data_IF_920912574525
#
_entry.id   IF_920912574525
#
_cell.length_a   1.000
_cell.length_b   1.000
_cell.length_c   1.000
_cell.angle_alpha   90.00
_cell.angle_beta   90.00
_cell.angle_gamma   90.00
#
_symmetry.space_group_name_H-M   'P 1'
#
loop_
_entity.id
_entity.type
_entity.pdbx_description
1 polymer ?
#
# COMPACT_ATOMS: atom_id res chain seq x y z
N UNK A 1 -6.96 -34.55 30.51
CA UNK A 1 -7.97 -34.49 29.59
C UNK A 1 -7.60 -32.45 29.87
N UNK A 2 -6.72 -31.93 30.63
CA UNK A 2 -6.88 -30.36 30.57
C UNK A 2 -5.69 -29.50 30.08
N UNK A 3 -4.77 -30.08 29.44
CA UNK A 3 -3.51 -30.09 28.88
C UNK A 3 -3.76 -28.72 27.90
N UNK A 4 -4.61 -29.12 26.90
CA UNK A 4 -4.36 -28.38 25.59
C UNK A 4 -5.43 -27.14 25.78
N UNK A 5 -6.25 -27.09 26.66
CA UNK A 5 -7.47 -26.15 27.40
C UNK A 5 -6.50 -24.72 27.78
N UNK A 6 -5.04 -25.04 28.73
CA UNK A 6 -4.14 -24.19 29.06
C UNK A 6 -3.40 -23.64 28.54
N UNK A 7 -3.05 -24.93 27.42
CA UNK A 7 -2.33 -24.23 25.81
C UNK A 7 -2.58 -23.29 25.25
N UNK A 8 -3.93 -23.11 24.74
CA UNK A 8 -4.55 -22.12 24.12
C UNK A 8 -5.02 -20.90 25.14
N UNK A 9 -5.59 -21.59 26.14
CA UNK A 9 -5.48 -20.34 27.08
C UNK A 9 -4.00 -18.52 26.71
N UNK A 10 -2.92 -19.87 27.14
CA UNK A 10 -1.52 -18.68 26.87
C UNK A 10 -1.80 -18.23 25.79
N UNK A 11 -1.85 -19.09 24.83
CA UNK A 11 -1.98 -17.99 23.30
C UNK A 11 -3.08 -17.12 23.39
N UNK A 12 -3.89 -17.21 23.66
CA UNK A 12 -4.72 -16.33 23.74
C UNK A 12 -4.20 -14.73 24.31
N UNK A 13 -3.77 -14.73 25.41
CA UNK A 13 -2.87 -14.11 26.36
C UNK A 13 -1.94 -13.47 25.65
N UNK A 14 -1.39 -14.31 24.85
CA UNK A 14 0.00 -13.49 24.17
C UNK A 14 -0.10 -13.40 22.81
N UNK A 15 -0.72 -13.19 21.91
CA UNK A 15 -1.18 -13.34 20.74
C UNK A 15 -0.84 -12.14 20.38
N UNK A 16 0.03 -11.74 19.34
CA UNK A 16 0.41 -10.15 18.75
C UNK A 16 -0.59 -10.31 17.30
N UNK A 17 -1.54 -9.66 17.96
CA UNK A 17 -2.45 -9.62 16.57
C UNK A 17 -2.19 -8.95 15.68
N UNK A 18 -1.29 -9.35 14.62
CA UNK A 18 -1.18 -8.31 13.08
C UNK A 18 -2.16 -9.14 12.61
N UNK A 19 -2.88 -8.71 11.98
CA UNK A 19 -3.59 -9.04 10.85
C UNK A 19 -3.08 -9.22 9.58
N UNK A 20 -2.93 -10.94 9.20
CA UNK A 20 -1.63 -11.35 8.28
C UNK A 20 -2.59 -11.80 6.97
N UNK A 21 -2.73 -10.60 6.13
CA UNK A 21 -3.62 -11.23 4.95
C UNK A 21 -2.71 -11.96 3.78
N UNK A 22 -2.38 -12.98 4.46
CA UNK A 22 -1.49 -13.99 3.71
C UNK A 22 -2.32 -15.35 4.24
N UNK A 23 -2.58 -16.24 2.90
CA UNK A 23 -3.93 -17.36 3.11
C UNK A 23 -3.34 -17.92 4.80
N UNK A 24 -4.49 -18.40 5.07
CA UNK A 24 -5.06 -19.31 6.37
C UNK A 24 -4.03 -20.20 6.90
N UNK A 25 -3.20 -20.78 6.22
CA UNK A 25 -2.15 -22.22 5.76
C UNK A 25 -0.78 -21.21 6.65
N UNK A 26 -0.37 -19.95 6.33
CA UNK A 26 0.52 -19.61 7.14
C UNK A 26 0.82 -18.78 8.25
N UNK A 27 -0.49 -18.39 9.00
CA UNK A 27 -1.15 -18.01 10.09
C UNK A 27 -1.11 -19.64 11.07
N UNK A 28 -1.23 -20.62 10.75
CA UNK A 28 -0.83 -21.79 10.85
C UNK A 28 0.55 -22.17 11.10
N UNK A 29 1.31 -22.08 10.14
CA UNK A 29 2.88 -22.64 10.07
C UNK A 29 3.44 -21.73 10.69
N UNK A 30 2.99 -20.23 10.63
CA UNK A 30 4.74 -19.48 11.04
C UNK A 30 4.38 -19.08 12.78
N UNK A 31 3.18 -18.58 13.08
CA UNK A 31 2.87 -18.46 14.25
C UNK A 31 2.51 -19.40 15.28
N UNK A 32 1.85 -20.02 14.72
CA UNK A 32 1.50 -21.46 15.81
C UNK A 32 2.73 -22.07 16.28
N UNK A 33 3.63 -22.84 15.11
CA UNK A 33 5.13 -23.15 15.67
C UNK A 33 5.87 -22.29 16.49
N UNK A 34 5.85 -21.37 15.88
CA UNK A 34 7.09 -19.92 16.78
C UNK A 34 6.60 -19.72 18.01
N UNK A 35 5.09 -20.00 18.20
CA UNK A 35 4.53 -19.92 19.48
C UNK A 35 4.64 -21.28 20.65
N UNK A 36 4.35 -22.16 19.80
CA UNK A 36 4.95 -23.21 20.68
C UNK A 36 6.03 -23.94 20.79
N UNK A 37 7.03 -23.51 19.74
CA UNK A 37 8.43 -23.68 20.36
C UNK A 37 9.06 -22.74 21.27
N UNK A 38 8.56 -21.25 21.17
CA UNK A 38 8.83 -20.21 22.27
C UNK A 38 8.32 -20.64 23.56
N UNK A 39 6.87 -21.15 23.90
CA UNK A 39 6.36 -22.14 25.20
C UNK A 39 7.67 -23.08 25.29
N UNK A 40 7.84 -23.80 24.58
CA UNK A 40 8.68 -24.98 25.04
C UNK A 40 10.02 -25.13 25.16
N UNK A 41 10.15 -23.71 24.99
CA UNK A 41 11.55 -23.08 25.49
C UNK A 41 11.55 -22.68 26.39
N UNK A 42 10.64 -22.08 27.13
CA UNK A 42 10.46 -21.42 28.18
C UNK A 42 10.49 -22.60 29.34
N UNK A 43 9.96 -23.92 28.71
CA UNK A 43 9.43 -24.74 30.39
C UNK A 43 11.06 -25.64 30.01
N UNK A 44 11.57 -25.52 28.91
CA UNK A 44 13.05 -26.21 29.29
C UNK A 44 14.29 -25.30 30.23
N UNK A 45 13.56 -23.13 29.96
CA UNK A 45 14.57 -22.91 30.99
C UNK A 45 13.77 -22.98 32.38
N UNK A 46 12.75 -23.18 32.59
CA UNK A 46 12.39 -23.59 34.03
C UNK A 46 12.68 -25.00 34.56
N UNK A 47 13.14 -25.84 33.73
CA UNK A 47 13.41 -27.00 34.05
C UNK A 47 15.14 -27.66 34.24
N UNK A 48 15.49 -26.89 33.74
CA UNK A 48 16.76 -26.87 33.57
C UNK A 48 17.03 -26.15 34.90
N UNK A 49 18.69 -27.07 35.51
CA UNK A 49 19.04 -26.74 36.98
C UNK A 49 20.00 -25.95 37.02
N UNK A 50 20.65 -25.68 36.02
CA UNK A 50 22.23 -24.56 35.27
C UNK A 50 22.10 -23.64 34.18
N UNK A 51 21.00 -23.36 33.84
CA UNK A 51 21.47 -22.20 32.77
C UNK A 51 22.56 -21.19 32.97
N UNK A 52 23.42 -21.06 32.09
CA UNK A 52 24.25 -19.57 32.12
C UNK A 52 23.95 -18.22 31.77
N UNK A 53 22.00 -18.71 31.20
CA UNK A 53 21.82 -17.03 31.23
C UNK A 53 20.48 -16.71 31.81
N UNK A 54 20.51 -15.57 31.61
CA UNK A 54 19.95 -15.21 33.15
C UNK A 54 18.06 -15.71 33.13
N UNK A 55 17.66 -16.22 34.24
CA UNK A 55 16.28 -16.81 34.61
C UNK A 55 15.01 -15.99 34.27
N UNK A 56 14.12 -16.19 33.15
CA UNK A 56 13.07 -15.42 33.33
C UNK A 56 11.68 -16.07 33.72
N UNK A 57 10.84 -15.65 34.74
CA UNK A 57 9.94 -15.58 35.46
C UNK A 57 8.74 -15.75 34.37
N UNK A 58 8.28 -15.30 33.37
CA UNK A 58 6.98 -14.85 32.95
C UNK A 58 7.39 -15.66 31.52
N UNK A 59 6.24 -16.03 30.54
CA UNK A 59 7.09 -16.06 29.18
C UNK A 59 7.04 -15.23 27.74
N UNK A 60 6.40 -13.81 29.27
CA UNK A 60 6.24 -12.54 27.82
C UNK A 60 7.46 -12.26 27.54
N UNK A 61 8.51 -12.27 28.92
CA UNK A 61 9.59 -11.46 29.31
C UNK A 61 10.83 -12.62 28.46
N UNK A 62 10.57 -14.23 28.38
CA UNK A 62 11.33 -14.85 27.48
C UNK A 62 10.87 -14.34 26.13
N UNK A 63 9.50 -14.39 25.93
CA UNK A 63 9.56 -14.25 24.29
C UNK A 63 10.46 -12.50 23.96
N UNK A 64 10.25 -11.87 24.14
CA UNK A 64 10.75 -10.73 24.18
C UNK A 64 12.48 -10.70 24.27
N UNK A 65 13.07 -11.73 25.50
CA UNK A 65 14.16 -11.70 25.13
C UNK A 65 14.86 -12.29 23.90
N UNK A 66 14.07 -13.41 23.50
CA UNK A 66 14.64 -13.85 22.49
C UNK A 66 14.24 -13.48 20.72
N UNK A 67 13.18 -12.33 20.86
CA UNK A 67 12.82 -11.30 19.59
C UNK A 67 13.76 -10.73 19.71
N UNK A 68 14.36 -10.05 20.66
CA UNK A 68 15.63 -8.86 20.79
C UNK A 68 16.85 -9.48 20.39
N UNK A 69 17.15 -10.40 20.71
CA UNK A 69 17.82 -11.52 20.34
C UNK A 69 18.43 -11.43 18.64
N UNK A 70 17.27 -12.02 18.20
CA UNK A 70 17.15 -12.01 17.02
C UNK A 70 17.15 -10.78 16.12
N UNK A 71 16.50 -9.72 16.57
CA UNK A 71 16.60 -8.69 16.14
C UNK A 71 17.80 -7.94 16.18
N UNK A 72 18.44 -8.40 17.58
CA UNK A 72 19.53 -7.65 17.44
C UNK A 72 20.93 -8.35 16.74
N UNK A 73 20.92 -9.41 16.15
CA UNK A 73 21.77 -10.30 15.95
C UNK A 73 21.64 -10.29 14.26
N UNK A 74 20.62 -10.31 13.77
CA UNK A 74 19.78 -9.75 12.40
C UNK A 74 19.45 -8.91 11.53
N UNK A 75 18.73 -8.10 12.59
CA UNK A 75 18.76 -6.79 12.30
C UNK A 75 19.13 -5.65 11.24
N UNK A 76 20.79 -6.17 11.98
CA UNK A 76 21.45 -5.00 10.93
C UNK A 76 22.30 -5.66 9.90
N UNK A 77 22.17 -7.17 9.65
CA UNK A 77 22.47 -7.80 8.22
C UNK A 77 21.26 -7.83 7.78
N UNK A 78 20.05 -7.93 8.25
CA UNK A 78 18.84 -8.09 7.28
C UNK A 78 18.83 -6.68 6.44
N UNK A 79 19.23 -6.63 4.91
CA UNK A 79 18.69 -6.29 4.06
C UNK A 79 17.17 -5.76 4.13
N UNK A 80 16.28 -5.16 5.05
CA UNK A 80 15.24 -4.95 5.94
C UNK A 80 14.43 -5.58 4.43
N UNK A 81 13.86 -6.40 3.80
CA UNK A 81 13.13 -6.47 2.32
C UNK A 81 12.41 -4.90 2.06
N UNK A 82 13.30 -4.23 1.60
CA UNK A 82 11.87 -2.73 1.33
C UNK A 82 10.76 -3.61 0.40
N UNK A 83 10.08 -3.50 0.96
CA UNK A 83 8.78 -3.93 0.37
C UNK A 83 8.23 -3.55 -1.05
N UNK A 84 9.67 -3.85 -1.70
CA UNK A 84 9.19 -4.00 -3.32
C UNK A 84 8.00 -4.44 -3.50
N UNK A 85 7.01 -3.77 -3.70
CA UNK A 85 5.52 -4.45 -4.55
C UNK A 85 5.96 -4.00 -6.20
N UNK A 86 6.09 -5.16 -6.49
CA UNK A 86 6.37 -4.94 -7.80
C UNK A 86 5.40 -4.23 -8.46
N UNK A 87 6.03 -3.40 -9.61
CA UNK A 87 5.31 -2.65 -10.38
C UNK A 87 4.82 -1.02 -9.73
N UNK A 88 5.72 -0.65 -8.58
CA UNK A 88 5.26 0.53 -8.31
C UNK A 88 6.47 1.00 -9.18
N UNK A 89 6.09 2.65 -10.39
CA UNK A 89 7.04 3.41 -11.43
C UNK A 89 7.89 4.29 -10.20
N UNK A 90 7.69 4.31 -8.88
CA UNK A 90 8.73 5.16 -7.90
C UNK A 90 9.84 4.08 -7.85
N UNK A 91 9.91 3.02 -8.06
CA UNK A 91 11.17 2.13 -7.81
C UNK A 91 11.82 1.70 -9.34
N UNK A 92 11.71 2.55 -10.33
CA UNK A 92 12.09 2.05 -11.74
C UNK A 92 13.29 2.20 -11.87
N UNK A 93 14.73 1.74 -12.31
CA UNK A 93 16.09 2.07 -12.52
C UNK A 93 16.13 3.50 -13.19
N UNK A 94 15.10 3.55 -14.15
CA UNK A 94 15.39 4.74 -14.80
C UNK A 94 14.69 6.29 -13.87
N UNK A 95 15.84 6.95 -13.70
CA UNK A 95 15.64 8.29 -12.95
C UNK A 95 14.82 9.08 -13.65
N UNK A 96 14.58 9.39 -14.96
CA UNK A 96 13.39 10.15 -15.75
C UNK A 96 11.99 10.00 -15.71
N UNK A 97 11.89 8.31 -15.69
CA UNK A 97 10.42 7.97 -15.23
C UNK A 97 10.32 8.02 -13.77
N UNK A 98 10.98 7.75 -12.93
CA UNK A 98 10.94 8.02 -11.22
C UNK A 98 10.67 9.67 -11.08
N UNK A 99 11.15 10.62 -11.72
CA UNK A 99 10.96 11.96 -11.67
C UNK A 99 9.55 12.32 -11.83
N UNK A 100 9.28 11.88 -13.39
CA UNK A 100 8.04 11.86 -13.97
C UNK A 100 6.77 11.72 -13.01
N UNK A 101 7.38 10.73 -12.62
CA UNK A 101 6.12 9.97 -11.31
C UNK A 101 5.88 10.96 -10.36
N UNK A 102 7.01 11.25 -9.92
CA UNK A 102 6.71 12.14 -8.11
C UNK A 102 6.17 13.50 -9.31
N UNK A 103 6.50 13.81 -9.45
CA UNK A 103 5.83 15.08 -10.45
C UNK A 103 4.43 15.05 -10.72
N UNK A 104 3.89 13.57 -11.59
CA UNK A 104 2.70 13.86 -10.91
C UNK A 104 2.18 13.45 -10.14
N UNK A 105 2.13 12.72 -8.74
CA UNK A 105 1.75 12.53 -7.61
C UNK A 105 1.52 13.70 -6.85
N UNK A 106 3.41 15.14 -7.15
CA UNK A 106 2.41 16.11 -6.26
C UNK A 106 1.28 17.03 -7.02
N UNK A 107 1.33 16.69 -8.57
CA UNK A 107 0.48 17.49 -9.06
C UNK A 107 -0.94 17.13 -9.53
N UNK A 108 -1.00 15.66 -9.45
CA UNK A 108 -2.35 15.35 -9.43
C UNK A 108 -3.16 15.21 -7.97
N UNK A 109 -4.02 15.90 -8.11
CA UNK A 109 -4.94 16.54 -6.54
C UNK A 109 -6.43 16.50 -6.50
N UNK A 110 -6.91 16.02 -6.06
CA UNK A 110 -8.79 15.96 -5.62
C UNK A 110 -8.82 17.48 -6.08
N UNK A 111 -9.61 17.61 -7.12
CA UNK A 111 -10.16 19.13 -6.74
C UNK A 111 -11.72 19.38 -6.25
N UNK A 112 -12.32 18.22 -5.75
CA UNK A 112 -13.62 18.85 -4.88
C UNK A 112 -14.65 17.37 -5.20
N UNK A 113 -15.73 17.62 -4.63
CA UNK A 113 -17.22 17.28 -4.90
C UNK A 113 -17.92 17.81 -6.49
N UNK A 114 -17.72 18.72 -6.19
CA UNK A 114 -18.24 19.95 -7.03
C UNK A 114 -17.76 20.11 -8.29
N UNK A 115 -16.28 19.85 -8.26
CA UNK A 115 -15.55 20.36 -9.34
C UNK A 115 -15.55 19.23 -10.31
N UNK A 116 -16.49 19.08 -10.64
CA UNK A 116 -16.63 17.53 -11.48
C UNK A 116 -16.39 18.17 -13.29
N UNK A 117 -15.46 18.21 -13.66
CA UNK A 117 -15.43 18.45 -15.25
C UNK A 117 -14.94 17.83 -16.66
N UNK A 118 -15.03 17.54 -17.58
CA UNK A 118 -14.82 16.35 -18.80
C UNK A 118 -13.24 16.56 -18.39
N UNK A 119 -12.63 15.23 -18.33
CA UNK A 119 -11.11 14.53 -18.46
C UNK A 119 -10.46 15.81 -19.72
N UNK A 120 -9.91 15.98 -19.69
CA UNK A 120 -9.10 16.34 -20.94
C UNK A 120 -8.08 15.67 -21.76
N UNK A 121 -7.65 14.71 -21.21
CA UNK A 121 -6.68 12.97 -21.82
C UNK A 121 -7.86 12.36 -22.66
N UNK A 122 -8.84 12.00 -21.85
CA UNK A 122 -10.06 11.13 -22.34
C UNK A 122 -11.04 11.89 -23.74
N UNK A 123 -10.09 13.46 -23.43
CA UNK A 123 -10.96 14.05 -24.82
C UNK A 123 -9.87 13.93 -25.96
N UNK A 124 -8.85 13.38 -25.79
CA UNK A 124 -7.89 13.27 -26.56
C UNK A 124 -6.87 14.22 -26.95
N UNK A 125 -7.30 15.74 -26.04
CA UNK A 125 -6.72 16.71 -25.95
C UNK A 125 -5.10 16.39 -25.05
N UNK A 126 -3.97 17.22 -25.67
CA UNK A 126 -2.66 17.36 -25.00
C UNK A 126 -2.10 18.63 -24.67
N UNK A 127 -1.27 18.97 -23.78
CA UNK A 127 -0.74 19.92 -23.14
C UNK A 127 -0.14 20.42 -24.45
N UNK A 128 -0.55 21.79 -24.96
CA UNK A 128 -0.07 22.64 -25.59
C UNK A 128 -0.82 22.81 -27.10
N UNK A 129 -1.94 21.77 -26.78
CA UNK A 129 -2.64 22.07 -28.10
C UNK A 129 -3.88 22.98 -28.05
N UNK A 130 -3.33 23.94 -28.96
CA UNK A 130 -4.66 24.75 -29.04
C UNK A 130 -6.41 24.24 -28.43
N UNK A 131 -6.94 24.81 -27.49
CA UNK A 131 -8.62 24.39 -27.27
C UNK A 131 -9.45 24.86 -28.46
N UNK A 132 -9.67 24.08 -28.93
CA UNK A 132 -11.02 24.57 -29.85
C UNK A 132 -11.83 25.54 -28.99
N UNK A 133 -12.02 26.55 -29.71
CA UNK A 133 -12.62 27.82 -29.01
C UNK A 133 -13.92 27.22 -28.26
N UNK A 134 -14.50 27.80 -26.97
CA UNK A 134 -15.87 27.54 -26.77
C UNK A 134 -16.73 27.83 -27.89
N UNK A 135 -17.57 27.13 -28.00
CA UNK A 135 -18.94 27.43 -29.33
C UNK A 135 -19.59 27.92 -28.90
N UNK A 136 -19.93 29.37 -28.69
CA UNK A 136 -20.97 30.44 -28.26
C UNK A 136 -21.77 29.92 -28.53
N UNK A 137 -22.81 29.86 -27.39
CA UNK A 137 -24.32 29.22 -28.13
C UNK A 137 -25.34 29.97 -28.78
N UNK A 138 -24.99 29.76 -30.36
CA UNK A 138 -25.79 29.77 -31.20
C UNK A 138 -27.18 29.53 -30.97
N UNK A 139 -28.41 29.97 -30.67
CA UNK A 139 -29.08 29.70 -30.29
C UNK A 139 -29.64 29.14 -32.34
N UNK A 140 -30.42 28.26 -32.42
CA UNK A 140 -30.77 27.86 -33.31
C UNK A 140 -30.36 25.97 -34.11
N UNK A 141 -31.56 25.71 -33.96
CA UNK A 141 -31.51 24.36 -34.20
C UNK A 141 -31.21 22.73 -33.50
N UNK A 142 -31.90 21.77 -33.09
CA UNK A 142 -31.61 20.65 -32.69
C UNK A 142 -30.80 19.68 -33.73
N UNK A 143 -29.48 19.35 -33.23
CA UNK A 143 -28.73 18.43 -33.85
C UNK A 143 -28.88 17.34 -33.46
N UNK A 144 -28.73 16.62 -34.37
CA UNK A 144 -29.37 14.62 -34.38
C UNK A 144 -28.23 14.61 -33.62
N UNK A 145 -28.96 13.94 -32.64
CA UNK A 145 -28.35 13.19 -31.65
C UNK A 145 -27.54 11.91 -31.32
N UNK A 146 -26.35 12.84 -31.59
CA UNK A 146 -24.76 11.45 -31.87
C UNK A 146 -25.29 10.70 -30.35
N UNK A 147 -25.00 9.48 -30.58
CA UNK A 147 -25.13 8.59 -29.45
C UNK A 147 -24.41 9.10 -28.25
N UNK A 148 -24.91 9.07 -26.99
CA UNK A 148 -24.90 9.37 -25.82
C UNK A 148 -22.94 8.91 -25.10
N UNK A 149 -21.98 9.49 -26.09
CA UNK A 149 -20.88 9.45 -25.52
C UNK A 149 -20.61 10.63 -24.49
N UNK A 150 -20.79 9.97 -23.25
CA UNK A 150 -20.94 10.80 -21.47
C UNK A 150 -19.50 10.76 -21.76
N UNK A 151 -19.19 11.88 -22.13
CA UNK A 151 -17.39 12.11 -21.77
C UNK A 151 -16.92 11.80 -20.28
N UNK A 152 -16.04 11.12 -20.01
CA UNK A 152 -15.55 11.02 -18.53
C UNK A 152 -15.27 12.04 -17.92
N UNK A 153 -16.09 12.73 -16.86
CA UNK A 153 -15.62 13.53 -16.02
C UNK A 153 -14.84 12.92 -14.51
N UNK A 154 -14.15 14.32 -14.48
CA UNK A 154 -13.04 14.00 -13.31
C UNK A 154 -13.56 14.85 -12.26
N UNK A 155 -13.27 14.37 -10.98
CA UNK A 155 -12.92 15.75 -10.17
C UNK A 155 -11.51 15.42 -9.46
N UNK A 156 -10.66 15.19 -10.02
CA UNK A 156 -9.41 15.30 -10.03
C UNK A 156 -8.74 15.89 -11.31
N UNK A 157 -7.65 16.17 -10.68
CA UNK A 157 -6.83 17.71 -12.04
C UNK A 157 -5.65 18.05 -11.73
N UNK A 158 -4.79 18.40 -12.60
CA UNK A 158 -3.56 19.23 -12.23
C UNK A 158 -3.22 20.35 -11.31
N UNK A 159 -2.91 20.19 -10.33
CA UNK A 159 -2.26 21.54 -9.08
C UNK A 159 -1.91 23.09 -10.22
N UNK A 160 -1.11 22.78 -10.96
CA UNK A 160 0.00 23.57 -11.43
C UNK A 160 -0.88 24.43 -12.70
N UNK A 161 -1.32 23.29 -13.48
CA UNK A 161 -2.32 23.84 -14.66
C UNK A 161 -4.22 24.62 -14.49
N UNK A 162 -4.22 23.38 -13.09
CA UNK A 162 -5.97 23.35 -13.27
C UNK A 162 -6.61 23.16 -14.69
N UNK A 163 -5.93 21.68 -14.38
CA UNK A 163 -6.73 20.81 -15.67
C UNK A 163 -7.76 19.61 -15.11
N UNK A 164 -8.94 19.73 -15.65
CA UNK A 164 -9.34 18.33 -15.54
C UNK A 164 -8.76 16.94 -15.91
N UNK A 165 -8.00 15.98 -15.12
CA UNK A 165 -7.72 15.08 -15.61
C UNK A 165 -8.26 13.95 -14.77
N UNK A 166 -8.28 12.86 -14.81
CA UNK A 166 -9.00 11.03 -13.95
C UNK A 166 -7.74 11.01 -13.65
N UNK A 167 -8.19 10.25 -12.43
CA UNK A 167 -7.27 9.06 -11.53
C UNK A 167 -6.68 8.27 -12.34
N UNK A 168 -6.89 8.35 -13.54
CA UNK A 168 -6.23 6.72 -14.13
C UNK A 168 -4.84 7.43 -14.09
N UNK A 169 -4.14 6.97 -14.28
CA UNK A 169 -2.19 7.08 -14.70
C UNK A 169 -2.06 7.26 -15.84
N UNK A 170 -2.83 6.79 -16.83
CA UNK A 170 -2.62 6.75 -18.56
C UNK A 170 -3.09 8.64 -18.68
N UNK A 171 -4.20 8.78 -18.02
CA UNK A 171 -4.64 9.79 -18.40
C UNK A 171 -3.68 11.34 -18.17
N UNK A 172 -3.06 11.08 -17.37
CA UNK A 172 -1.60 11.94 -16.84
C UNK A 172 -0.89 11.80 -17.96
N UNK A 173 -0.09 10.37 -18.36
CA UNK A 173 0.87 10.69 -19.03
C UNK A 173 0.53 10.80 -20.31
N UNK A 174 -0.59 10.80 -20.76
CA UNK A 174 -1.39 11.02 -22.34
C UNK A 174 -1.56 12.73 -22.80
N UNK A 175 -2.16 13.26 -21.37
CA UNK A 175 -2.17 14.44 -21.45
C UNK A 175 -0.68 14.99 -21.76
N UNK A 176 -0.11 14.86 -20.66
CA UNK A 176 1.74 15.55 -20.82
C UNK A 176 3.07 14.81 -21.82
N UNK A 177 2.14 14.09 -22.46
CA UNK A 177 3.32 13.45 -23.29
C UNK A 177 3.14 14.37 -24.32
N UNK A 178 4.45 15.05 -24.99
CA UNK A 178 5.04 15.92 -26.23
C UNK A 178 4.13 15.24 -27.11
N UNK A 179 4.30 16.30 -28.42
CA UNK A 179 3.71 16.02 -29.68
C UNK A 179 5.14 15.78 -30.61
#
# INVERSE_FOLDING_TARGET
>A
MNHVDRGDQIRSYTSYQHRFRRGPWQALLWSFLLDVALANSFILQKKTRQPHWKPYSTLRAWKEAIYNAIFNKYGTGSGARKRYRTGKEEDSEDLKARQIHLQRDINHVYRGRNSSSPCLACKGLRQGQPRPPKKAKKGGYLQPISRNARGRVSRYGCKACDVAICNNADCWYLYYTPI
#
